data_IF_692550518990
#
_entry.id   IF_692550518990
#
_cell.length_a   1.000
_cell.length_b   1.000
_cell.length_c   1.000
_cell.angle_alpha   90.00
_cell.angle_beta   90.00
_cell.angle_gamma   90.00
#
_symmetry.space_group_name_H-M   'P 1'
#
loop_
_entity.id
_entity.type
_entity.pdbx_description
1 polymer ?
#
# COMPACT_ATOMS: atom_id res chain seq x y z
N UNK A 1 -4.61 10.62 -2.36
CA UNK A 1 -3.06 11.02 -2.72
C UNK A 1 -2.60 12.61 -3.12
N UNK A 2 -2.59 13.73 -2.33
CA UNK A 2 -2.01 14.56 -2.87
C UNK A 2 -0.78 14.82 -3.12
N UNK A 3 -0.04 15.40 -4.01
CA UNK A 3 0.96 15.91 -4.85
C UNK A 3 1.80 16.75 -4.01
N UNK A 4 0.50 17.58 -3.44
CA UNK A 4 1.60 18.97 -2.70
C UNK A 4 1.06 18.68 -1.43
N UNK A 5 1.55 17.74 -1.05
CA UNK A 5 1.22 17.22 0.54
C UNK A 5 2.16 17.73 1.46
N UNK A 6 2.37 18.89 2.83
CA UNK A 6 3.51 19.23 3.17
C UNK A 6 4.35 18.26 4.19
N UNK A 7 3.74 17.20 4.04
CA UNK A 7 4.21 15.76 5.20
C UNK A 7 5.21 15.41 4.09
N UNK A 8 4.49 14.80 3.15
CA UNK A 8 5.03 13.43 2.46
C UNK A 8 5.73 13.93 0.97
N UNK A 9 5.81 15.78 0.85
CA UNK A 9 6.07 16.35 -0.10
C UNK A 9 5.81 15.55 -1.57
N UNK A 10 4.29 14.86 -1.74
CA UNK A 10 3.65 14.15 -2.83
C UNK A 10 4.16 12.69 -3.08
N UNK A 11 5.40 11.99 -2.31
CA UNK A 11 5.64 10.79 -2.04
C UNK A 11 4.44 9.80 -1.96
N UNK A 12 3.45 10.37 -0.46
CA UNK A 12 2.85 9.23 -0.68
C UNK A 12 3.02 8.90 0.92
N UNK A 13 4.09 8.40 0.82
CA UNK A 13 5.14 7.51 2.43
C UNK A 13 5.66 8.57 3.43
N UNK A 14 5.93 8.00 4.42
CA UNK A 14 6.48 8.98 6.11
C UNK A 14 6.82 7.77 6.26
N UNK A 15 8.20 7.81 6.86
CA UNK A 15 8.63 7.36 8.13
C UNK A 15 7.93 6.54 9.07
N UNK A 16 7.52 5.49 9.02
CA UNK A 16 7.29 4.48 10.44
C UNK A 16 7.32 5.45 12.12
N UNK A 17 9.20 5.45 12.09
CA UNK A 17 9.25 6.06 13.41
C UNK A 17 9.66 7.71 13.21
N UNK A 18 8.83 8.71 12.09
CA UNK A 18 8.95 9.44 11.94
C UNK A 18 7.58 10.25 11.44
N UNK A 19 6.70 10.33 11.65
CA UNK A 19 5.34 10.48 10.33
C UNK A 19 5.34 11.47 9.99
N UNK A 20 6.45 12.56 10.65
CA UNK A 20 6.14 13.97 9.91
C UNK A 20 7.92 13.71 8.66
N UNK A 21 7.82 13.09 8.45
CA UNK A 21 9.12 12.91 7.57
C UNK A 21 8.22 11.97 6.22
N UNK A 22 9.23 12.59 5.20
CA UNK A 22 8.89 11.74 4.44
C UNK A 22 9.86 10.55 4.01
N UNK A 23 9.15 9.04 3.79
CA UNK A 23 10.12 8.24 3.73
C UNK A 23 10.71 8.02 2.32
N UNK A 24 12.03 9.18 2.50
CA UNK A 24 12.90 9.36 1.12
C UNK A 24 14.07 9.96 1.88
N UNK A 25 15.44 9.34 1.04
CA UNK A 25 16.74 9.18 1.83
C UNK A 25 17.42 10.72 1.90
N UNK A 26 16.69 11.59 0.50
CA UNK A 26 17.18 12.89 0.53
C UNK A 26 16.23 13.98 0.57
N UNK A 27 15.19 13.80 1.24
CA UNK A 27 13.93 14.31 1.48
C UNK A 27 13.61 14.42 3.47
N UNK A 28 13.78 13.15 3.56
CA UNK A 28 12.94 12.78 5.13
C UNK A 28 14.17 12.03 5.52
N UNK A 29 13.41 10.46 6.08
CA UNK A 29 14.01 9.64 6.93
C UNK A 29 13.91 8.66 6.51
N UNK A 30 14.81 7.47 6.84
CA UNK A 30 14.96 6.22 6.17
C UNK A 30 15.61 4.67 7.35
N UNK A 31 15.05 5.73 8.40
CA UNK A 31 15.45 4.85 9.95
C UNK A 31 14.79 3.49 9.87
N UNK A 32 13.26 3.63 9.44
CA UNK A 32 11.96 2.36 9.61
C UNK A 32 11.68 2.48 8.15
N UNK A 33 11.08 1.73 8.28
CA UNK A 33 9.93 1.14 7.30
C UNK A 33 9.00 2.50 6.32
N UNK A 34 8.63 2.10 5.55
CA UNK A 34 7.66 3.19 4.80
C UNK A 34 6.21 3.01 5.44
N UNK A 35 5.61 3.88 5.79
CA UNK A 35 4.32 3.99 6.40
C UNK A 35 3.33 4.84 5.49
N UNK A 36 2.10 4.66 5.04
CA UNK A 36 1.23 5.73 3.60
C UNK A 36 1.18 7.13 4.62
N UNK A 37 1.48 8.08 4.43
CA UNK A 37 1.20 9.44 4.50
C UNK A 37 -0.49 9.24 4.53
N UNK A 38 -0.83 10.45 5.77
CA UNK A 38 -2.46 10.87 6.11
C UNK A 38 -2.81 10.86 4.50
N UNK A 39 -2.17 12.08 3.93
CA UNK A 39 -2.68 12.03 2.32
C UNK A 39 -2.86 10.72 0.93
N UNK A 40 -2.40 9.73 1.68
CA UNK A 40 -2.34 8.51 0.99
C UNK A 40 -2.90 7.74 2.04
N UNK A 41 -4.10 7.83 2.80
CA UNK A 41 -4.72 7.30 3.27
C UNK A 41 -6.17 6.73 2.19
N UNK A 42 -5.54 5.65 1.62
CA UNK A 42 -6.63 5.00 0.72
C UNK A 42 -7.40 4.64 1.94
N UNK A 43 -8.41 4.99 2.87
CA UNK A 43 -9.54 4.05 3.40
C UNK A 43 -9.66 2.94 2.51
N UNK A 44 -9.44 2.14 3.71
CA UNK A 44 -9.25 0.73 3.47
C UNK A 44 -10.54 0.19 2.61
N UNK A 45 -10.33 0.06 1.35
CA UNK A 45 -10.38 -0.67 0.47
C UNK A 45 -9.68 -1.05 -0.41
N UNK A 46 -9.55 -2.55 -0.84
CA UNK A 46 -10.40 -3.74 -1.26
C UNK A 46 -9.85 -5.06 -0.65
N UNK A 47 -10.04 -5.31 0.34
CA UNK A 47 -10.24 -6.39 0.45
C UNK A 47 -10.03 -7.66 -1.09
N UNK A 48 -9.53 -8.41 -1.62
CA UNK A 48 -9.58 -8.50 -2.85
C UNK A 48 -10.90 -9.48 -2.90
N UNK A 49 -12.72 -9.37 -3.56
CA UNK A 49 -13.44 -10.36 -3.05
C UNK A 49 -12.76 -11.59 -3.23
N UNK A 50 -12.84 -12.40 -2.60
CA UNK A 50 -12.86 -13.93 -2.50
C UNK A 50 -13.57 -14.90 -3.20
N UNK A 51 -14.65 -14.23 -3.50
CA UNK A 51 -15.90 -14.87 -3.81
C UNK A 51 -15.64 -15.85 -5.31
N UNK A 52 -14.61 -15.55 -6.07
CA UNK A 52 -14.92 -16.16 -7.57
C UNK A 52 -13.63 -16.97 -6.40
N UNK A 53 -14.41 -18.48 -6.75
CA UNK A 53 -13.71 -19.92 -6.13
C UNK A 53 -13.56 -20.72 -7.79
N UNK A 54 -12.32 -20.92 -7.87
CA UNK A 54 -12.02 -21.51 -9.39
C UNK A 54 -12.29 -23.23 -8.63
N UNK A 55 -13.13 -23.51 -9.79
CA UNK A 55 -13.61 -24.70 -9.92
C UNK A 55 -12.27 -25.54 -10.61
N UNK A 56 -12.13 -26.55 -9.96
CA UNK A 56 -11.00 -27.44 -10.18
C UNK A 56 -12.04 -28.35 -11.37
N UNK A 57 -11.82 -28.29 -12.68
CA UNK A 57 -12.27 -29.37 -13.15
C UNK A 57 -11.39 -30.67 -13.57
N UNK A 58 -11.60 -31.62 -12.26
CA UNK A 58 -11.07 -33.03 -12.21
C UNK A 58 -11.40 -33.66 -13.89
N UNK A 59 -10.26 -33.73 -15.15
CA UNK A 59 -11.19 -34.11 -15.84
C UNK A 59 -11.49 -35.83 -15.67
N UNK A 60 -12.45 -36.39 -15.37
CA UNK A 60 -13.06 -37.66 -15.40
C UNK A 60 -12.91 -38.46 -17.35
N UNK A 61 -12.02 -38.81 -17.45
CA UNK A 61 -11.74 -39.61 -18.23
C UNK A 61 -12.20 -41.24 -17.59
N UNK A 62 -12.75 -42.34 -17.73
CA UNK A 62 -13.40 -43.56 -18.01
C UNK A 62 -13.13 -43.54 -19.30
N UNK A 63 -12.29 -44.75 -19.07
CA UNK A 63 -12.56 -46.30 -19.68
C UNK A 63 -11.18 -46.93 -19.72
#
# INVERSE_FOLDING_TARGET
MNPNCPICRGIGWVCENHPEKPWDPELGCICGAGAPCKCNATGGVDEPDVSQVIVDDEPKRRH
#
